data_IF_537921407472
#
_entry.id   IF_537921407472
#
_cell.length_a   1.000
_cell.length_b   1.000
_cell.length_c   1.000
_cell.angle_alpha   90.00
_cell.angle_beta   90.00
_cell.angle_gamma   90.00
#
_symmetry.space_group_name_H-M   'P 1'
#
loop_
_entity.id
_entity.type
_entity.pdbx_description
1 polymer ?
#
# COMPACT_ATOMS: atom_id res chain seq x y z
N UNK A 1 19.90 3.95 7.97
CA UNK A 1 19.00 3.24 7.26
C UNK A 1 18.55 3.75 5.81
N UNK A 2 18.63 3.26 5.14
CA UNK A 2 18.39 4.30 3.99
C UNK A 2 16.93 3.92 4.15
N UNK A 3 16.42 5.02 4.13
CA UNK A 3 15.00 5.66 4.04
C UNK A 3 14.05 4.94 2.54
N UNK A 4 12.79 4.58 2.99
CA UNK A 4 12.22 3.79 1.60
C UNK A 4 11.82 5.51 1.09
N UNK A 5 12.36 5.85 0.29
CA UNK A 5 12.56 7.35 -0.91
C UNK A 5 10.81 6.80 -1.75
N UNK A 6 10.00 7.04 -1.72
CA UNK A 6 8.69 6.98 -2.51
C UNK A 6 8.85 8.19 -3.23
N UNK A 7 9.02 7.35 -4.81
CA UNK A 7 9.30 8.48 -6.00
C UNK A 7 7.78 8.79 -6.43
N UNK A 8 7.42 10.01 -5.84
CA UNK A 8 6.35 10.48 -5.51
C UNK A 8 6.42 12.22 -6.60
N UNK A 9 5.49 11.74 -7.57
CA UNK A 9 5.77 12.53 -9.01
C UNK A 9 5.36 14.24 -8.54
N UNK A 10 5.83 15.40 -9.39
CA UNK A 10 5.33 16.13 -8.90
C UNK A 10 3.94 16.65 -9.25
N UNK A 11 2.89 15.99 -10.19
CA UNK A 11 1.72 16.18 -10.23
C UNK A 11 1.05 14.68 -10.28
N UNK A 12 -0.11 15.07 -11.00
CA UNK A 12 -1.08 13.54 -10.94
C UNK A 12 -2.50 14.17 -10.93
N UNK A 13 -3.38 13.06 -10.79
CA UNK A 13 -4.71 12.84 -10.63
C UNK A 13 -5.16 13.66 -8.96
N UNK A 14 -6.06 13.54 -8.89
CA UNK A 14 -6.97 13.91 -7.31
C UNK A 14 -6.30 12.39 -6.63
N UNK A 15 -6.70 11.35 -7.07
CA UNK A 15 -6.89 9.85 -6.68
C UNK A 15 -5.10 9.54 -6.24
N UNK A 16 -4.11 9.93 -7.17
CA UNK A 16 -2.97 9.72 -7.42
C UNK A 16 -1.97 10.26 -6.45
N UNK A 17 -2.82 11.87 -6.09
CA UNK A 17 -2.40 12.37 -5.09
C UNK A 17 -1.97 12.10 -3.71
N UNK A 18 -3.97 11.43 -3.27
CA UNK A 18 -4.23 11.03 -1.84
C UNK A 18 -3.33 9.61 -1.65
N UNK A 19 -3.02 9.01 -2.62
CA UNK A 19 -2.47 7.88 -2.52
C UNK A 19 -0.97 8.07 -2.09
N UNK A 20 -0.06 8.98 -2.84
CA UNK A 20 1.55 9.19 -2.70
C UNK A 20 1.27 10.08 -1.01
N UNK A 21 0.48 10.68 -0.97
CA UNK A 21 0.36 11.07 0.29
C UNK A 21 0.13 10.71 1.47
N UNK A 22 -0.78 9.34 1.52
CA UNK A 22 -1.01 7.88 2.35
C UNK A 22 -0.01 7.08 2.30
N UNK A 23 0.44 7.19 1.51
CA UNK A 23 1.83 6.09 1.28
C UNK A 23 2.97 6.47 2.10
N UNK A 24 3.08 7.90 1.97
CA UNK A 24 4.29 8.53 2.69
C UNK A 24 4.44 8.86 3.92
N UNK A 25 2.62 9.27 4.41
CA UNK A 25 2.60 9.23 5.98
C UNK A 25 2.58 8.05 6.71
N UNK A 26 2.34 6.47 5.81
CA UNK A 26 2.38 5.29 6.22
C UNK A 26 4.03 4.88 6.64
N UNK A 27 4.81 4.97 5.68
CA UNK A 27 6.04 5.31 6.03
C UNK A 27 7.02 5.91 6.79
N UNK A 28 6.82 7.31 6.63
CA UNK A 28 7.01 7.60 8.10
C UNK A 28 6.61 7.68 9.52
N UNK A 29 5.47 7.12 9.47
CA UNK A 29 4.84 6.37 10.83
C UNK A 29 5.51 5.00 11.22
N UNK A 30 5.81 4.28 10.21
CA UNK A 30 6.73 2.95 10.46
C UNK A 30 7.70 3.20 11.15
N UNK A 31 8.64 4.09 10.21
CA UNK A 31 9.74 4.61 10.47
C UNK A 31 9.94 5.45 11.95
N UNK A 32 9.01 6.32 12.17
CA UNK A 32 9.08 6.85 13.38
C UNK A 32 8.88 5.88 14.86
N UNK A 33 8.53 4.86 14.50
CA UNK A 33 7.94 3.65 15.80
C UNK A 33 9.83 2.83 15.74
N UNK A 34 9.96 2.88 14.20
CA UNK A 34 11.82 2.06 14.27
C UNK A 34 12.50 2.85 15.18
N UNK A 35 12.73 4.27 15.22
CA UNK A 35 13.42 4.96 15.12
C UNK A 35 12.99 5.69 16.95
N UNK A 36 11.97 5.26 17.42
CA UNK A 36 11.52 5.55 18.48
C UNK A 36 12.43 4.77 19.44
N UNK A 37 11.23 3.74 19.17
CA UNK A 37 12.23 2.25 19.84
C UNK A 37 14.04 2.29 20.04
N UNK A 38 14.68 2.17 19.55
CA UNK A 38 16.13 2.77 18.30
C UNK A 38 16.60 3.27 19.67
N UNK A 39 16.14 4.88 19.98
CA UNK A 39 16.65 5.89 20.76
C UNK A 39 16.19 5.31 21.93
N UNK A 40 14.96 5.00 22.92
CA UNK A 40 14.82 4.64 23.44
C UNK A 40 15.85 3.47 24.41
N UNK A 41 16.01 2.61 23.52
CA UNK A 41 17.05 1.36 24.19
C UNK A 41 18.41 2.20 24.09
N UNK A 42 19.19 3.32 23.31
CA UNK A 42 20.30 3.70 23.44
C UNK A 42 20.33 4.36 24.21
N UNK A 43 19.60 5.30 24.59
CA UNK A 43 19.45 6.57 25.81
C UNK A 43 20.54 5.77 27.33
N UNK A 44 19.42 4.77 27.70
CA UNK A 44 20.46 3.94 28.60
C UNK A 44 21.96 3.63 28.29
N UNK A 45 22.06 2.97 26.99
CA UNK A 45 23.03 2.38 27.00
C UNK A 45 24.46 3.56 27.11
N UNK A 46 24.05 4.24 26.52
CA UNK A 46 25.22 5.91 26.45
C UNK A 46 25.25 6.20 27.59
N UNK A 47 24.15 6.15 28.27
CA UNK A 47 24.31 6.87 29.45
C UNK A 47 25.10 5.83 30.99
N UNK A 48 25.37 4.42 30.72
CA UNK A 48 26.20 3.71 31.45
C UNK A 48 27.38 3.58 30.60
N UNK A 49 27.18 3.76 29.78
CA UNK A 49 29.12 3.79 28.77
C UNK A 49 29.58 4.99 29.41
N UNK A 50 28.96 5.99 29.68
CA UNK A 50 29.84 7.72 29.77
C UNK A 50 30.34 7.06 31.04
N UNK A 51 29.43 6.51 32.50
CA UNK A 51 29.38 6.20 33.39
C UNK A 51 31.05 5.27 33.53
N UNK A 52 30.58 4.55 32.53
CA UNK A 52 32.37 3.40 32.83
C UNK A 52 33.22 3.93 32.33
N UNK A 53 32.93 5.02 31.26
CA UNK A 53 34.10 5.72 31.11
C UNK A 53 34.80 6.99 31.72
N UNK A 54 34.02 7.68 33.11
CA UNK A 54 34.57 8.60 34.34
C UNK A 54 35.65 7.36 35.10
N UNK A 55 34.76 6.00 35.22
CA UNK A 55 35.39 5.49 36.09
C UNK A 55 36.42 4.32 35.58
N UNK A 56 36.92 5.36 34.27
CA UNK A 56 38.05 4.48 33.62
C UNK A 56 37.77 2.59 33.08
N UNK A 57 36.57 2.57 33.44
CA UNK A 57 36.30 0.97 32.85
C UNK A 57 36.23 0.61 31.64
N UNK A 58 36.08 1.82 30.43
CA UNK A 58 35.91 1.58 29.10
C UNK A 58 36.81 2.78 28.69
N UNK A 59 36.92 2.04 27.45
CA UNK A 59 37.06 3.62 26.11
C UNK A 59 36.50 4.13 25.57
N UNK A 60 36.80 5.87 25.10
CA UNK A 60 35.84 6.62 24.43
C UNK A 60 35.44 5.99 23.20
N UNK A 61 36.12 4.80 22.24
CA UNK A 61 36.31 3.97 21.30
C UNK A 61 34.75 3.23 21.35
N UNK A 62 34.60 2.38 23.04
CA UNK A 62 33.49 1.90 22.98
C UNK A 62 32.22 2.57 23.70
N UNK A 63 32.07 3.96 23.19
CA UNK A 63 30.99 4.39 23.48
C UNK A 63 30.46 5.21 21.94
N UNK A 64 31.50 5.09 20.69
CA UNK A 64 31.07 5.46 19.71
C UNK A 64 30.24 4.77 19.06
N UNK A 65 29.52 3.79 19.33
CA UNK A 65 28.14 3.27 18.61
C UNK A 65 27.08 3.61 18.44
N UNK A 66 26.65 3.81 17.43
CA UNK A 66 25.31 4.98 16.81
C UNK A 66 24.16 4.05 16.97
N UNK A 67 23.43 4.70 17.41
CA UNK A 67 21.76 3.62 17.54
C UNK A 67 21.64 2.27 16.11
N UNK A 68 21.91 2.52 15.37
CA UNK A 68 22.10 1.58 14.26
C UNK A 68 22.72 0.33 14.41
N UNK A 69 24.19 0.66 14.43
CA UNK A 69 25.17 -0.32 15.28
C UNK A 69 24.39 -0.91 16.32
N UNK A 70 24.15 -0.30 17.40
CA UNK A 70 23.68 -0.92 18.92
C UNK A 70 22.62 -1.85 18.43
N UNK A 71 21.59 -1.16 17.57
CA UNK A 71 20.82 -2.59 17.54
C UNK A 71 21.03 -3.74 16.80
N UNK A 72 21.90 -3.61 15.92
CA UNK A 72 22.46 -5.06 15.01
C UNK A 72 23.50 -5.60 15.85
N UNK A 73 23.97 -4.83 17.00
CA UNK A 73 25.33 -5.93 17.47
C UNK A 73 24.87 -5.95 18.92
N UNK A 74 24.40 -5.63 19.80
CA UNK A 74 23.86 -5.58 20.89
C UNK A 74 22.49 -4.70 21.39
N UNK A 75 21.39 -5.52 20.76
CA UNK A 75 19.76 -5.07 20.84
C UNK A 75 19.00 -4.77 22.63
N UNK A 76 18.72 -3.45 22.36
CA UNK A 76 18.17 -3.75 23.94
C UNK A 76 16.82 -4.20 23.61
N UNK A 77 16.20 -4.05 25.42
CA UNK A 77 15.40 -5.03 25.54
C UNK A 77 13.76 -4.58 24.61
N UNK A 78 13.72 -3.02 23.97
CA UNK A 78 12.46 -2.72 23.45
C UNK A 78 12.73 -3.09 22.06
N UNK A 79 14.01 -3.45 21.03
CA UNK A 79 14.70 -3.51 20.21
C UNK A 79 13.90 -5.25 19.85
N UNK A 80 14.51 -5.62 20.87
CA UNK A 80 14.18 -7.41 21.05
C UNK A 80 12.98 -7.45 21.01
N UNK A 81 12.02 -6.60 22.00
CA UNK A 81 10.53 -6.45 21.73
C UNK A 81 10.02 -6.57 20.76
N UNK A 82 10.24 -5.18 19.64
CA UNK A 82 10.01 -5.27 18.79
C UNK A 82 9.94 -6.50 16.98
N UNK A 83 11.36 -7.00 17.42
CA UNK A 83 11.57 -8.09 16.50
C UNK A 83 10.91 -9.00 16.73
N UNK A 84 10.21 -9.32 18.38
CA UNK A 84 9.43 -10.33 18.37
C UNK A 84 7.70 -10.39 18.49
N UNK A 85 7.27 -9.01 17.84
CA UNK A 85 6.11 -8.70 17.79
C UNK A 85 6.62 -7.88 15.66
N UNK A 86 7.47 -7.94 14.56
CA UNK A 86 7.40 -7.68 13.80
C UNK A 86 7.00 -8.27 12.88
N UNK A 87 6.34 -9.57 13.12
CA UNK A 87 5.28 -10.09 11.92
C UNK A 87 4.20 -8.82 12.04
N UNK A 88 3.51 -8.78 13.47
CA UNK A 88 2.33 -8.39 13.36
C UNK A 88 2.30 -6.50 12.93
N UNK A 89 3.53 -5.96 12.99
CA UNK A 89 3.96 -5.11 12.80
C UNK A 89 3.92 -4.42 11.35
N UNK A 90 4.49 -5.44 10.43
CA UNK A 90 4.98 -5.49 9.17
C UNK A 90 3.65 -5.98 8.14
N UNK A 91 2.39 -6.64 9.33
CA UNK A 91 1.02 -7.03 8.50
C UNK A 91 0.27 -5.75 8.72
N UNK A 92 0.49 -5.34 9.49
CA UNK A 92 -0.17 -4.00 9.90
C UNK A 92 0.20 -2.86 8.60
N UNK A 93 1.29 -2.47 8.25
CA UNK A 93 1.92 -1.27 7.33
C UNK A 93 1.68 -2.04 5.83
N UNK A 94 1.94 -3.21 5.74
CA UNK A 94 1.40 -4.11 4.70
C UNK A 94 -0.19 -3.43 3.96
N UNK A 95 -0.82 -4.26 4.95
CA UNK A 95 -2.11 -4.22 5.00
C UNK A 95 -2.86 -3.20 4.40
N UNK A 96 -2.34 -1.55 4.99
CA UNK A 96 -2.58 -0.72 4.29
C UNK A 96 -2.25 -0.33 2.98
N UNK A 97 -1.00 -0.56 2.87
CA UNK A 97 -0.48 -0.68 1.91
C UNK A 97 -0.97 -1.19 0.16
N UNK A 98 -1.46 -1.80 0.63
CA UNK A 98 -2.49 -2.83 -0.08
C UNK A 98 -3.89 -1.99 -0.37
N UNK A 99 -4.73 -1.32 0.97
CA UNK A 99 -5.78 -0.78 0.19
C UNK A 99 -5.81 0.33 0.23
N UNK A 100 -4.44 0.96 -0.06
CA UNK A 100 -4.64 2.40 -0.51
C UNK A 100 -4.66 2.19 -1.88
N UNK A 101 -3.86 1.39 -2.08
CA UNK A 101 -3.44 0.88 -3.42
C UNK A 101 -5.17 0.25 -4.25
N UNK A 102 -5.72 -0.09 -3.53
CA UNK A 102 -6.88 -0.76 -4.21
C UNK A 102 -7.84 0.48 -4.44
N UNK A 103 -7.46 1.62 -3.26
CA UNK A 103 -8.70 2.82 -3.25
C UNK A 103 -8.00 3.55 -4.07
N UNK A 104 -7.07 4.06 -4.43
CA UNK A 104 -6.26 4.43 -5.70
C UNK A 104 -7.38 3.96 -7.00
N UNK A 105 -7.55 2.62 -7.58
CA UNK A 105 -8.21 2.14 -8.73
C UNK A 105 -9.17 2.68 -8.69
N UNK A 106 -9.93 2.47 -7.50
CA UNK A 106 -11.36 2.72 -7.66
C UNK A 106 -11.66 4.03 -7.85
N UNK A 107 -10.71 4.95 -7.18
CA UNK A 107 -11.18 6.15 -7.02
C UNK A 107 -10.66 7.07 -8.48
N UNK A 108 -9.73 6.49 -9.05
CA UNK A 108 -9.36 6.86 -10.50
C UNK A 108 -10.32 6.54 -11.38
N UNK A 109 -11.13 5.44 -11.68
CA UNK A 109 -12.18 5.16 -12.36
C UNK A 109 -13.42 5.68 -12.11
N UNK A 110 -13.45 6.41 -10.97
CA UNK A 110 -14.81 7.27 -10.36
C UNK A 110 -14.32 8.08 -11.34
N UNK A 111 -12.80 9.25 -11.56
CA UNK A 111 -12.71 10.43 -11.79
C UNK A 111 -12.71 10.33 -13.28
N UNK A 112 -12.53 8.84 -13.75
CA UNK A 112 -12.52 8.58 -15.48
C UNK A 112 -14.05 8.66 -15.87
N UNK A 113 -14.51 7.91 -15.01
CA UNK A 113 -16.72 7.92 -15.09
C UNK A 113 -16.90 9.38 -15.42
N UNK A 114 -16.55 10.23 -14.39
CA UNK A 114 -17.35 11.33 -14.34
C UNK A 114 -17.14 12.21 -15.19
N UNK A 115 -15.76 12.21 -16.20
CA UNK A 115 -15.58 12.99 -17.36
C UNK A 115 -15.57 12.06 -18.24
N UNK A 116 -16.36 10.84 -18.97
CA UNK A 116 -16.28 10.57 -19.54
C UNK A 116 -17.62 8.90 -19.36
N UNK A 117 -18.87 9.44 -18.95
CA UNK A 117 -19.90 8.09 -18.51
C UNK A 117 -19.68 7.70 -19.42
N UNK A 118 -19.83 7.72 -20.80
CA UNK A 118 -20.04 7.02 -22.20
C UNK A 118 -19.51 5.64 -21.81
N UNK A 119 -18.65 5.75 -20.59
CA UNK A 119 -17.66 4.13 -20.76
C UNK A 119 -19.02 2.92 -20.37
N UNK A 120 -20.20 3.53 -19.68
CA UNK A 120 -20.90 2.84 -18.50
C UNK A 120 -21.51 2.15 -19.62
N UNK A 121 -22.10 2.84 -20.85
CA UNK A 121 -23.10 2.43 -22.09
C UNK A 121 -22.22 0.45 -22.26
N UNK A 122 -21.05 0.72 -22.34
CA UNK A 122 -20.92 -1.25 -22.85
C UNK A 122 -20.97 -2.16 -22.03
N UNK A 123 -21.70 -1.58 -20.96
CA UNK A 123 -22.15 -2.67 -19.83
C UNK A 123 -23.08 -2.72 -18.70
N UNK A 124 -24.43 -2.20 -19.84
CA UNK A 124 -25.96 -2.13 -19.83
C UNK A 124 -25.97 -1.99 -18.12
N UNK A 125 -26.00 -0.72 -17.28
CA UNK A 125 -26.63 -0.76 -16.48
C UNK A 125 -27.84 -0.78 -16.33
N UNK A 126 -28.76 -1.55 -15.66
CA UNK A 126 -30.00 -1.73 -15.25
C UNK A 126 -30.36 -0.40 -14.77
N UNK A 127 -30.95 0.27 -15.16
CA UNK A 127 -31.80 1.49 -14.25
C UNK A 127 -33.30 0.96 -14.14
N UNK A 128 -33.50 0.86 -12.65
CA UNK A 128 -35.33 0.64 -12.36
C UNK A 128 -35.44 1.96 -12.25
N UNK A 129 -37.50 1.77 -13.02
CA UNK A 129 -38.25 3.12 -12.93
C UNK A 129 -38.58 3.97 -11.65
N UNK A 130 -38.40 2.91 -10.25
CA UNK A 130 -38.52 3.66 -9.54
C UNK A 130 -36.84 4.57 -9.21
N UNK A 131 -35.84 4.49 -9.27
CA UNK A 131 -34.63 5.10 -9.50
C UNK A 131 -34.26 6.17 -10.60
N UNK A 132 -35.47 6.15 -11.48
CA UNK A 132 -35.44 7.02 -12.42
C UNK A 132 -37.03 7.86 -12.02
N UNK A 133 -37.30 7.71 -11.22
CA UNK A 133 -38.66 8.77 -10.49
C UNK A 133 -38.39 9.69 -9.66
N UNK A 134 -37.04 8.94 -8.69
CA UNK A 134 -35.99 9.54 -7.66
C UNK A 134 -35.08 10.26 -7.55
N UNK A 135 -34.65 10.23 -8.61
CA UNK A 135 -33.82 11.53 -9.41
C UNK A 135 -34.20 12.39 -9.88
N UNK A 136 -33.45 13.57 -8.92
CA UNK A 136 -33.85 15.44 -9.72
C UNK A 136 -33.12 15.46 -10.82
N UNK A 137 -32.38 15.15 -11.35
CA UNK A 137 -31.69 15.30 -12.65
C UNK A 137 -30.93 14.46 -13.28
N UNK A 138 -30.58 13.80 -14.50
CA UNK A 138 -29.54 13.34 -15.28
C UNK A 138 -28.37 13.11 -14.06
N UNK A 139 -27.88 14.45 -14.01
CA UNK A 139 -26.37 14.17 -13.57
C UNK A 139 -26.10 13.62 -12.03
N UNK A 140 -27.39 13.58 -11.44
CA UNK A 140 -27.86 12.92 -10.00
C UNK A 140 -27.82 11.63 -10.27
N UNK A 141 -28.55 11.00 -11.47
CA UNK A 141 -28.66 9.47 -11.94
C UNK A 141 -27.42 9.18 -12.61
N UNK A 142 -26.11 10.03 -13.30
CA UNK A 142 -25.00 9.38 -13.81
C UNK A 142 -24.10 9.03 -12.46
N UNK A 143 -24.57 10.37 -11.46
CA UNK A 143 -23.49 9.90 -10.54
C UNK A 143 -23.87 9.03 -9.29
N UNK A 144 -25.19 8.28 -9.68
CA UNK A 144 -25.48 7.06 -8.72
C UNK A 144 -25.34 5.95 -9.27
N UNK A 145 -25.36 6.12 -10.98
CA UNK A 145 -25.03 4.52 -11.83
C UNK A 145 -22.87 4.70 -11.48
N UNK A 146 -22.39 5.56 -11.72
CA UNK A 146 -21.10 5.85 -10.98
C UNK A 146 -21.11 5.03 -9.66
N UNK A 147 -21.48 5.41 -8.78
CA UNK A 147 -20.78 5.23 -7.28
C UNK A 147 -21.54 3.67 -7.07
N UNK A 148 -22.72 3.09 -7.85
CA UNK A 148 -23.10 1.49 -7.99
C UNK A 148 -21.90 0.62 -8.69
N UNK A 149 -21.74 1.65 -9.96
CA UNK A 149 -20.51 0.62 -10.22
C UNK A 149 -19.03 0.81 -9.68
N UNK A 150 -19.10 1.92 -9.15
CA UNK A 150 -17.28 2.07 -8.55
C UNK A 150 -17.54 0.95 -7.52
N UNK A 151 -18.77 0.76 -6.51
CA UNK A 151 -18.46 -0.20 -5.53
C UNK A 151 -18.67 -1.33 -6.04
N UNK A 152 -19.45 -1.91 -6.76
CA UNK A 152 -20.06 -3.03 -7.41
C UNK A 152 -17.93 -3.87 -7.90
N UNK A 153 -17.07 -2.86 -8.53
CA UNK A 153 -16.15 -3.12 -9.01
C UNK A 153 -14.93 -3.87 -7.22
N UNK A 154 -15.13 -2.47 -6.47
CA UNK A 154 -14.61 -2.58 -5.24
C UNK A 154 -15.11 -3.92 -4.57
N UNK A 155 -15.88 -4.06 -4.11
CA UNK A 155 -16.57 -5.22 -3.80
C UNK A 155 -15.73 -6.65 -4.59
N UNK A 156 -15.63 -6.71 -6.00
CA UNK A 156 -15.10 -8.31 -6.90
C UNK A 156 -13.92 -8.11 -6.65
N UNK A 157 -13.46 -7.41 -5.93
CA UNK A 157 -11.22 -7.30 -5.86
C UNK A 157 -10.88 -6.91 -7.45
N UNK A 158 -9.44 -7.06 -7.09
CA UNK A 158 -8.95 -6.60 -8.06
C UNK A 158 -8.91 -7.10 -9.37
N UNK A 159 -8.58 -8.17 -9.64
CA UNK A 159 -8.85 -9.20 -11.21
C UNK A 159 -10.00 -8.82 -11.69
N UNK A 160 -11.33 -8.60 -11.04
CA UNK A 160 -12.33 -8.07 -11.84
C UNK A 160 -12.05 -6.83 -12.28
N UNK A 161 -11.33 -6.02 -11.56
CA UNK A 161 -11.36 -4.30 -11.76
C UNK A 161 -10.11 -4.57 -12.83
N UNK A 162 -9.28 -5.13 -12.95
CA UNK A 162 -8.44 -5.23 -14.12
C UNK A 162 -9.25 -5.48 -15.36
N UNK A 163 -9.87 -6.18 -15.31
CA UNK A 163 -10.73 -7.07 -17.14
C UNK A 163 -11.32 -6.21 -17.06
N UNK A 164 -11.94 -5.48 -16.11
CA UNK A 164 -13.03 -4.31 -15.93
C UNK A 164 -12.76 -3.12 -17.22
N UNK A 165 -11.19 -2.94 -17.07
CA UNK A 165 -10.79 -1.25 -16.95
C UNK A 165 -10.21 -1.87 -18.16
N UNK A 166 -9.74 -3.27 -18.63
CA UNK A 166 -9.41 -3.22 -19.55
C UNK A 166 -9.83 -3.26 -21.15
N UNK A 167 -11.64 -3.94 -20.66
CA UNK A 167 -12.37 -3.83 -21.39
C UNK A 167 -12.79 -2.64 -21.73
N UNK A 168 -13.14 -1.62 -20.95
CA UNK A 168 -13.29 -0.35 -20.60
C UNK A 168 -12.52 0.50 -21.29
N UNK A 169 -11.56 0.16 -22.07
CA UNK A 169 -10.15 0.91 -22.62
C UNK A 169 -9.32 2.23 -21.31
N UNK A 170 -9.63 1.56 -20.21
CA UNK A 170 -8.79 2.45 -18.94
C UNK A 170 -7.58 1.88 -19.09
N UNK A 171 -6.53 2.60 -19.46
CA UNK A 171 -5.28 2.64 -18.82
C UNK A 171 -4.80 2.13 -17.73
N UNK A 172 -4.74 1.01 -17.50
CA UNK A 172 -4.09 0.57 -16.41
C UNK A 172 -2.86 -0.47 -16.65
N UNK A 173 -1.35 0.23 -15.98
CA UNK A 173 -0.15 0.49 -16.41
C UNK A 173 0.12 -1.15 -15.95
N UNK A 174 -0.21 -2.58 -16.32
CA UNK A 174 0.10 -3.54 -15.67
C UNK A 174 0.24 -4.88 -16.60
N UNK A 175 1.65 -4.87 -16.93
CA UNK A 175 2.13 -6.18 -17.31
C UNK A 175 1.84 -7.21 -17.01
N UNK A 176 1.94 -8.31 -18.11
CA UNK A 176 2.07 -9.71 -17.53
C UNK A 176 2.71 -10.16 -16.04
N UNK A 177 3.41 -9.86 -15.98
CA UNK A 177 4.46 -10.09 -14.97
C UNK A 177 3.95 -8.94 -13.49
N UNK A 178 3.66 -7.68 -13.46
CA UNK A 178 3.67 -7.17 -12.65
C UNK A 178 2.13 -7.37 -12.12
N UNK A 179 1.26 -8.12 -13.08
CA UNK A 179 -0.39 -8.54 -12.73
C UNK A 179 -0.20 -9.95 -12.17
N UNK A 180 1.11 -10.58 -11.89
CA UNK A 180 1.57 -11.84 -11.05
C UNK A 180 1.68 -11.13 -10.18
N UNK A 181 2.31 -10.28 -9.55
CA UNK A 181 2.96 -9.61 -8.07
C UNK A 181 2.37 -9.25 -7.29
N UNK A 182 1.19 -8.13 -8.35
CA UNK A 182 0.07 -7.40 -7.74
C UNK A 182 -1.14 -8.47 -7.12
N UNK A 183 -1.02 -9.85 -7.42
CA UNK A 183 -2.10 -10.69 -7.53
C UNK A 183 -1.57 -11.54 -6.16
N UNK A 184 -0.25 -11.45 -6.41
CA UNK A 184 0.73 -12.06 -4.84
C UNK A 184 0.68 -11.22 -3.94
N UNK A 185 0.74 -9.52 -3.87
CA UNK A 185 0.44 -9.19 -2.68
C UNK A 185 -1.18 -8.72 -2.30
N UNK A 186 -1.85 -8.76 -3.09
CA UNK A 186 -3.53 -9.17 -2.53
C UNK A 186 -3.90 -10.32 -1.91
N UNK A 187 -3.01 -11.36 -2.71
CA UNK A 187 -3.41 -12.75 -1.55
C UNK A 187 -2.45 -12.60 -0.61
N UNK A 188 -1.20 -12.08 -0.29
CA UNK A 188 -0.76 -11.90 0.95
C UNK A 188 -1.61 -11.07 1.97
N UNK A 189 -2.39 -9.69 1.71
CA UNK A 189 -3.18 -9.05 2.53
C UNK A 189 -4.65 -9.75 2.99
N UNK A 190 -5.03 -10.57 1.39
CA UNK A 190 -6.23 -11.52 2.30
C UNK A 190 -5.75 -12.72 3.35
N UNK A 191 -4.70 -13.14 3.15
CA UNK A 191 -4.32 -14.07 4.38
C UNK A 191 -4.32 -13.41 5.75
N UNK A 192 -3.44 -12.20 5.52
CA UNK A 192 -3.30 -11.57 6.76
C UNK A 192 -4.65 -11.17 7.67
N UNK A 193 -5.56 -10.55 6.64
CA UNK A 193 -6.71 -10.13 7.29
C UNK A 193 -8.18 -11.46 7.66
N UNK A 194 -7.89 -12.75 6.77
CA UNK A 194 -9.07 -13.21 6.58
C UNK A 194 -8.05 -14.89 7.67
N UNK A 195 -7.15 -15.45 7.39
CA UNK A 195 -5.95 -16.19 8.25
C UNK A 195 -4.67 -16.15 8.77
N UNK A 196 -4.65 -15.22 9.45
CA UNK A 196 -3.71 -14.52 10.28
C UNK A 196 -2.18 -14.92 9.85
N UNK A 197 -2.12 -14.59 8.44
CA UNK A 197 -0.92 -15.08 7.37
C UNK A 197 -0.70 -16.90 7.28
N UNK A 198 -1.89 -17.58 7.70
CA UNK A 198 -1.75 -18.97 7.59
C UNK A 198 -2.06 -19.12 5.47
N UNK A 199 -0.99 -19.70 5.08
CA UNK A 199 -1.26 -19.99 3.63
C UNK A 199 -3.00 -21.08 3.86
N UNK A 200 -3.75 -20.86 3.20
CA UNK A 200 -4.85 -21.81 2.51
C UNK A 200 -4.98 -21.85 1.01
N UNK A 201 -6.03 -22.13 0.92
CA UNK A 201 -6.14 -22.92 -0.48
C UNK A 201 -6.64 -21.91 -1.36
N UNK A 202 -7.44 -20.95 -0.71
CA UNK A 202 -7.41 -19.86 -1.91
C UNK A 202 -6.23 -18.66 -2.21
N UNK A 203 -5.65 -18.66 -1.29
CA UNK A 203 -4.06 -18.27 -1.46
C UNK A 203 -3.17 -19.12 -2.48
N UNK A 204 -3.15 -20.48 -2.52
CA UNK A 204 -2.30 -21.31 -3.26
C UNK A 204 -2.96 -21.12 -4.48
N UNK A 205 -4.15 -21.37 -4.68
CA UNK A 205 -5.19 -21.22 -6.17
C UNK A 205 -4.82 -19.56 -6.95
N UNK A 206 -4.25 -18.55 -6.47
CA UNK A 206 -4.24 -17.74 -6.44
C UNK A 206 -2.14 -17.25 -6.75
N UNK A 207 -1.65 -18.17 -6.41
CA UNK A 207 0.14 -18.25 -6.39
C UNK A 207 0.26 -19.71 -6.04
N UNK A 208 0.03 -20.61 -7.58
CA UNK A 208 0.05 -21.79 -7.70
C UNK A 208 1.70 -22.37 -7.28
N UNK A 209 2.68 -21.33 -7.72
CA UNK A 209 4.13 -22.06 -7.61
C UNK A 209 4.44 -21.31 -6.12
N UNK A 210 3.97 -21.19 -4.81
CA UNK A 210 4.23 -20.75 -3.46
C UNK A 210 4.93 -21.76 -3.25
N UNK A 211 6.63 -21.03 -2.57
CA UNK A 211 7.28 -21.42 -2.00
C UNK A 211 6.46 -22.11 -0.33
N UNK A 212 5.31 -21.74 -0.27
CA UNK A 212 4.93 -21.81 0.82
C UNK A 212 3.72 -23.59 0.83
N UNK A 213 3.70 -23.79 1.98
CA UNK A 213 2.77 -24.76 1.85
C UNK A 213 1.82 -24.39 2.72
N UNK A 214 0.31 -25.10 2.15
CA UNK A 214 -1.23 -25.21 3.08
C UNK A 214 -0.72 -25.36 4.63
N UNK A 215 -1.35 -24.33 5.15
CA UNK A 215 -0.89 -24.54 7.04
C UNK A 215 0.01 -23.98 7.24
N UNK A 216 1.05 -23.52 6.30
CA UNK A 216 2.29 -22.84 6.99
C UNK A 216 2.01 -21.45 7.06
N UNK A 217 2.87 -20.67 7.79
CA UNK A 217 2.53 -19.14 8.23
C UNK A 217 3.65 -18.79 6.93
N UNK A 218 2.75 -17.64 6.32
CA UNK A 218 3.46 -16.94 5.66
C UNK A 218 4.38 -15.65 6.13
N UNK A 219 5.72 -16.03 6.87
CA UNK A 219 6.54 -15.28 7.37
C UNK A 219 6.56 -13.56 6.16
N UNK A 220 6.46 -12.70 6.54
CA UNK A 220 6.88 -11.42 5.84
C UNK A 220 8.00 -10.53 6.94
N UNK A 221 9.10 -9.91 5.60
CA UNK A 221 9.95 -9.55 5.52
C UNK A 221 10.13 -8.04 5.20
N UNK A 222 11.00 -7.01 6.29
CA UNK A 222 10.45 -5.56 5.83
C UNK A 222 10.59 -5.70 3.82
N UNK A 223 11.52 -6.46 3.17
CA UNK A 223 11.91 -6.36 1.64
C UNK A 223 10.17 -6.73 1.29
N UNK A 224 9.61 -7.81 1.89
CA UNK A 224 7.79 -7.69 1.11
C UNK A 224 7.18 -6.14 0.80
N UNK A 225 7.31 -5.32 1.97
CA UNK A 225 6.53 -3.99 2.33
C UNK A 225 7.36 -3.42 0.89
N UNK A 226 8.51 -3.58 1.16
CA UNK A 226 9.99 -2.74 0.40
C UNK A 226 8.85 -2.60 -1.20
N UNK A 227 8.46 -4.31 -1.68
CA UNK A 227 8.75 -4.71 -3.15
C UNK A 227 7.06 -4.20 -3.40
N UNK A 228 6.04 -4.32 -2.33
CA UNK A 228 5.16 -3.73 -2.24
C UNK A 228 4.76 -1.94 -2.76
N UNK A 229 5.62 -1.58 -1.94
CA UNK A 229 5.27 -0.01 -2.29
C UNK A 229 5.55 0.20 -3.42
N UNK A 230 7.63 -0.20 -3.68
CA UNK A 230 7.70 0.21 -5.67
C UNK A 230 7.31 0.07 -5.88
N UNK A 231 6.57 -1.47 -6.29
CA UNK A 231 5.87 -1.89 -7.51
C UNK A 231 4.41 -0.73 -7.46
N UNK A 232 3.66 -0.87 -6.25
CA UNK A 232 2.50 0.21 -6.52
C UNK A 232 2.61 1.35 -6.67
N UNK A 233 3.73 2.44 -6.52
CA UNK A 233 3.96 3.39 -6.55
C UNK A 233 4.40 3.60 -8.34
N UNK A 234 5.50 2.56 -8.88
CA UNK A 234 5.25 2.63 -10.12
C UNK A 234 4.22 2.36 -11.24
N UNK A 235 3.06 1.42 -10.18
CA UNK A 235 1.89 1.36 -10.85
C UNK A 235 0.91 2.50 -11.16
N UNK A 236 0.78 2.98 -9.60
CA UNK A 236 0.07 4.27 -9.74
C UNK A 236 0.79 5.29 -10.76
N UNK A 237 2.11 5.31 -10.74
CA UNK A 237 2.51 6.74 -11.45
C UNK A 237 1.98 6.56 -12.97
N UNK A 238 2.40 5.75 -13.47
CA UNK A 238 2.09 4.69 -14.86
C UNK A 238 0.53 4.87 -15.22
N UNK A 239 0.14 4.64 -14.96
CA UNK A 239 -1.85 4.19 -15.10
C UNK A 239 -2.23 6.01 -14.79
N UNK A 240 -1.75 6.77 -13.49
CA UNK A 240 -1.81 8.44 -13.45
C UNK A 240 -1.65 9.06 -14.96
N UNK A 241 -1.01 8.71 -15.35
CA UNK A 241 -0.12 9.86 -16.20
C UNK A 241 -0.82 9.33 -17.29
N UNK A 242 -0.83 8.09 -17.68
CA UNK A 242 -1.30 7.49 -19.05
C UNK A 242 -3.16 7.82 -19.01
N UNK A 243 -3.80 7.87 -17.84
CA UNK A 243 -5.32 8.08 -17.29
C UNK A 243 -5.39 9.58 -17.85
N UNK A 244 -4.23 10.53 -17.71
CA UNK A 244 -4.58 12.11 -17.40
C UNK A 244 -4.14 12.15 -19.10
N UNK A 245 -3.52 11.44 -19.42
CA UNK A 245 -3.44 12.06 -21.25
C UNK A 245 -4.46 11.60 -22.51
N UNK A 246 -5.10 10.14 -21.28
CA UNK A 246 -6.11 9.72 -22.67
C UNK A 246 -7.61 10.41 -22.21
N UNK A 247 -8.00 10.99 -20.81
CA UNK A 247 -8.79 11.09 -20.96
C UNK A 247 -9.02 12.97 -20.26
N UNK A 248 -7.86 13.56 -20.44
CA UNK A 248 -8.01 14.80 -19.90
C UNK A 248 -8.36 15.14 -18.83
N UNK A 249 -7.82 14.58 -17.60
CA UNK A 249 -7.95 14.92 -16.55
C UNK A 249 -7.84 15.83 -15.84
N UNK A 250 -8.47 16.35 -15.29
CA UNK A 250 -7.64 17.37 -13.73
C UNK A 250 -6.32 16.99 -13.14
N UNK A 251 -5.58 17.87 -13.25
CA UNK A 251 -3.77 17.53 -12.94
C UNK A 251 -3.95 18.45 -11.64
N UNK A 252 -3.58 18.28 -10.70
CA UNK A 252 -2.98 18.60 -8.97
C UNK A 252 -1.40 18.21 -9.00
N UNK A 253 -1.10 19.90 -8.58
CA UNK A 253 0.23 19.76 -8.06
C UNK A 253 0.13 18.99 -6.67
N UNK A 254 0.98 18.01 -6.43
CA UNK A 254 1.15 17.61 -5.33
C UNK A 254 2.04 18.25 -4.40
N UNK A 255 1.35 19.09 -3.44
CA UNK A 255 2.22 20.08 -2.75
C UNK A 255 3.07 19.17 -1.97
N UNK A 256 4.21 19.90 -1.85
CA UNK A 256 5.49 19.91 -1.12
C UNK A 256 5.11 19.68 0.74
#
# INVERSE_FOLDING_TARGET
MTELQVNKPKSGTKSGAMYFDSTIKDLEFFFFIINTVMVIDYIPYHAKKTLELVDGLVTEQEIAKSPEELMQTSPGNHIKKLRRHSQEFIEMIYSRQVDNFQTYIVNLVREILKVQPNILHNNHPHISIAQLLEVESKDELITEVIENKVSSLANKGFTNIDKWCKKSGIPLTVDRELNIKLKEFIAIRNIIVHNRCIVDEKYLRVIPHSKYEKGSLRKLKVNDLYDAVNIFSEVVKQTDKNSIEKYSLEVFEFNK
#
